data_IF_899265231162
#
_entry.id   IF_899265231162
#
_cell.length_a   1.000
_cell.length_b   1.000
_cell.length_c   1.000
_cell.angle_alpha   90.00
_cell.angle_beta   90.00
_cell.angle_gamma   90.00
#
_symmetry.space_group_name_H-M   'P 1'
#
loop_
_entity.id
_entity.type
_entity.pdbx_description
1 polymer ?
#
# COMPACT_ATOMS: atom_id res chain seq x y z
N UNK A 1 -5.44 5.67 -11.18
CA UNK A 1 -3.99 5.38 -11.39
C UNK A 1 -3.17 5.15 -10.12
N UNK A 2 -1.83 4.92 -10.52
CA UNK A 2 -0.76 4.44 -9.35
C UNK A 2 0.12 4.86 -9.11
N UNK A 3 1.27 5.63 -8.71
CA UNK A 3 2.45 6.40 -8.56
C UNK A 3 3.39 5.41 -7.87
N UNK A 4 4.30 4.55 -8.04
CA UNK A 4 5.37 3.85 -7.80
C UNK A 4 7.02 4.34 -7.79
N UNK A 5 7.28 4.73 -5.81
CA UNK A 5 8.58 5.20 -5.74
C UNK A 5 9.69 3.68 -4.76
N UNK A 6 9.89 2.87 -5.73
CA UNK A 6 10.44 1.83 -5.07
C UNK A 6 11.51 1.95 -3.74
N UNK A 7 11.80 2.86 -3.57
CA UNK A 7 13.55 3.89 -3.22
C UNK A 7 12.97 4.84 -2.42
N UNK A 8 12.24 5.37 -2.33
CA UNK A 8 11.25 6.93 -1.47
C UNK A 8 12.32 6.46 0.04
N UNK A 9 12.06 5.29 0.28
CA UNK A 9 12.92 5.10 2.35
C UNK A 9 13.72 5.33 2.37
N UNK A 10 14.65 5.01 1.42
CA UNK A 10 15.89 5.84 1.20
C UNK A 10 16.61 7.15 1.89
N UNK A 11 15.34 7.95 1.86
CA UNK A 11 16.01 9.59 2.06
C UNK A 11 15.90 10.05 3.09
N UNK A 12 16.42 10.93 4.04
CA UNK A 12 16.18 11.40 5.20
C UNK A 12 15.19 12.38 5.01
N UNK A 13 13.94 12.93 5.95
CA UNK A 13 13.09 13.37 5.88
C UNK A 13 13.02 14.22 4.98
N UNK A 14 14.15 15.42 4.97
CA UNK A 14 14.28 16.74 4.45
C UNK A 14 14.10 16.44 3.20
N UNK A 15 14.71 15.33 2.45
CA UNK A 15 15.08 14.76 1.25
C UNK A 15 13.72 14.22 0.33
N UNK A 16 13.39 13.41 1.39
CA UNK A 16 11.87 12.69 1.03
C UNK A 16 10.93 13.83 1.01
N UNK A 17 11.12 14.99 1.94
CA UNK A 17 9.82 15.83 1.31
C UNK A 17 10.44 17.19 -0.20
N UNK A 18 11.38 16.90 -0.33
CA UNK A 18 11.54 17.67 -1.49
C UNK A 18 11.91 17.09 -2.75
N UNK A 19 12.15 15.53 -2.96
CA UNK A 19 12.08 14.45 -3.92
C UNK A 19 11.19 13.69 -4.01
N UNK A 20 10.52 13.39 -3.03
CA UNK A 20 9.24 12.24 -2.74
C UNK A 20 7.89 13.21 -3.34
N UNK A 21 7.58 13.89 -1.76
CA UNK A 21 6.57 14.81 -2.32
C UNK A 21 6.10 15.62 -2.98
N UNK A 22 7.18 16.31 -2.84
CA UNK A 22 6.87 17.52 -4.16
C UNK A 22 6.43 17.23 -5.52
N UNK A 23 7.30 16.14 -5.94
CA UNK A 23 7.12 15.64 -7.07
C UNK A 23 6.01 14.90 -7.45
N UNK A 24 5.59 14.28 -6.29
CA UNK A 24 4.24 13.38 -6.30
C UNK A 24 3.12 14.28 -6.60
N UNK A 25 3.49 15.54 -5.79
CA UNK A 25 1.91 16.17 -5.54
C UNK A 25 1.96 17.23 -7.18
N UNK A 26 3.09 17.42 -7.52
CA UNK A 26 2.87 18.09 -8.70
C UNK A 26 2.56 17.37 -9.89
N UNK A 27 2.60 15.73 -9.71
CA UNK A 27 2.05 14.97 -10.83
C UNK A 27 0.22 14.86 -10.40
N UNK A 28 -0.08 14.68 -8.90
CA UNK A 28 -1.61 14.77 -8.88
C UNK A 28 -2.18 15.66 -9.25
N UNK A 29 -1.57 16.96 -9.22
CA UNK A 29 -2.10 18.29 -9.01
C UNK A 29 -2.22 18.47 -10.96
N UNK A 30 -1.46 18.15 -11.31
CA UNK A 30 -1.04 18.44 -13.18
C UNK A 30 -2.29 17.04 -13.53
N UNK A 31 -2.26 15.44 -13.35
CA UNK A 31 -3.63 14.83 -13.76
C UNK A 31 -4.70 15.38 -13.37
N UNK A 32 -5.06 15.60 -12.19
CA UNK A 32 -6.42 16.27 -11.67
C UNK A 32 -7.14 17.56 -11.99
N UNK A 33 -5.82 18.28 -12.95
CA UNK A 33 -6.33 19.49 -13.29
C UNK A 33 -7.02 19.29 -14.79
N UNK A 34 -6.71 17.64 -15.56
CA UNK A 34 -7.46 17.50 -16.60
C UNK A 34 -8.58 16.25 -16.53
N UNK A 35 -8.05 15.70 -15.11
CA UNK A 35 -9.15 14.10 -15.09
C UNK A 35 -9.10 14.48 -13.40
N UNK A 36 -10.34 15.33 -13.04
CA UNK A 36 -10.42 15.29 -11.95
C UNK A 36 -10.90 14.09 -10.70
N UNK A 37 -11.61 12.95 -11.56
CA UNK A 37 -12.13 12.87 -10.99
C UNK A 37 -11.48 10.79 -10.61
N UNK A 38 -10.37 11.37 -11.95
CA UNK A 38 -9.19 9.96 -11.40
C UNK A 38 -8.71 9.76 -10.05
N UNK A 39 -9.04 8.27 -9.18
CA UNK A 39 -8.30 8.43 -7.87
C UNK A 39 -7.14 8.10 -8.16
N UNK A 40 -6.00 8.65 -7.36
CA UNK A 40 -4.49 8.27 -7.15
C UNK A 40 -4.33 7.65 -5.94
N UNK A 41 -3.00 6.34 -6.29
CA UNK A 41 -2.84 5.98 -5.29
C UNK A 41 -1.34 6.29 -5.47
N UNK A 42 -0.79 6.46 -4.34
CA UNK A 42 0.95 6.16 -4.05
C UNK A 42 1.81 5.40 -3.37
N UNK A 43 2.65 4.99 -3.85
CA UNK A 43 3.64 3.99 -3.22
C UNK A 43 4.61 4.60 -3.14
N UNK A 44 4.89 5.51 -1.81
CA UNK A 44 6.29 5.37 -1.55
C UNK A 44 6.78 4.42 -0.58
N UNK A 45 7.30 3.53 -1.10
CA UNK A 45 7.89 2.46 -0.39
C UNK A 45 8.77 2.65 0.96
N UNK A 46 8.98 2.00 2.12
CA UNK A 46 9.75 2.00 2.56
C UNK A 46 9.34 3.91 3.48
N UNK A 47 8.69 4.40 3.42
CA UNK A 47 8.98 5.51 3.81
C UNK A 47 8.11 5.83 5.64
N UNK A 48 8.00 4.27 5.97
CA UNK A 48 7.71 4.67 7.52
C UNK A 48 6.77 5.63 7.85
N UNK A 49 7.45 6.28 9.14
CA UNK A 49 6.04 7.37 9.42
C UNK A 49 5.79 8.61 8.55
N UNK A 50 6.87 8.58 7.40
CA UNK A 50 6.41 9.47 6.25
C UNK A 50 5.45 9.16 5.78
N UNK A 51 4.95 8.01 6.14
CA UNK A 51 3.37 7.61 4.93
C UNK A 51 2.44 8.70 5.03
N UNK A 52 2.21 8.84 6.12
CA UNK A 52 1.33 9.75 6.76
C UNK A 52 1.62 11.68 5.98
N UNK A 53 2.60 11.85 6.27
CA UNK A 53 3.29 13.50 5.26
C UNK A 53 2.80 13.56 4.32
N UNK A 54 3.01 12.30 3.41
CA UNK A 54 3.36 11.99 2.02
C UNK A 54 1.57 12.03 1.75
N UNK A 55 0.40 11.14 2.59
CA UNK A 55 -0.86 11.19 2.10
C UNK A 55 -1.49 12.67 1.88
N UNK A 56 -0.68 13.44 3.40
CA UNK A 56 -1.51 14.73 3.28
C UNK A 56 -0.86 15.80 2.44
N UNK A 57 0.77 15.68 2.15
CA UNK A 57 1.00 16.85 1.17
C UNK A 57 0.98 16.69 -0.15
N UNK A 58 0.81 15.19 -0.50
CA UNK A 58 0.42 14.51 -2.00
C UNK A 58 -1.44 14.60 -2.49
N UNK A 59 -1.71 15.22 -1.58
CA UNK A 59 -3.29 14.67 -2.08
C UNK A 59 -3.84 13.37 -2.87
N UNK A 60 -3.15 12.33 -2.47
CA UNK A 60 -3.56 10.78 -3.36
C UNK A 60 -4.78 10.37 -2.10
N UNK A 61 -5.35 9.88 -2.97
CA UNK A 61 -6.93 9.23 -2.55
C UNK A 61 -6.24 7.87 -1.82
N UNK A 62 -5.50 7.27 -2.27
CA UNK A 62 -5.24 5.98 -1.20
C UNK A 62 -3.20 5.88 -1.24
N UNK A 63 -3.20 5.33 -0.16
CA UNK A 63 -1.42 5.10 -0.37
C UNK A 63 -1.28 3.62 -0.07
N UNK A 64 -0.30 3.04 -0.96
CA UNK A 64 0.25 1.88 -0.72
C UNK A 64 1.30 1.53 0.33
N UNK A 65 0.98 0.45 1.18
CA UNK A 65 2.39 0.81 2.20
C UNK A 65 3.16 -0.79 1.53
N UNK A 66 4.11 -0.57 2.14
CA UNK A 66 4.86 -2.03 2.37
C UNK A 66 5.05 -3.09 3.72
N UNK A 67 5.32 -4.20 3.19
CA UNK A 67 4.95 -5.20 4.72
C UNK A 67 5.61 -4.50 5.84
N UNK A 68 6.73 -3.65 5.83
CA UNK A 68 7.28 -3.50 6.89
C UNK A 68 6.24 -2.70 8.34
N UNK A 69 5.26 -2.06 7.04
CA UNK A 69 4.04 -0.74 8.06
C UNK A 69 3.32 -1.76 9.02
N UNK A 70 3.64 -1.25 10.54
CA UNK A 70 2.35 -2.20 11.59
C UNK A 70 1.62 -2.19 11.16
N UNK A 71 0.01 -2.80 11.08
CA UNK A 71 -1.16 -2.80 11.35
C UNK A 71 -1.64 -2.27 11.42
N UNK A 72 -2.00 -2.37 12.70
CA UNK A 72 -2.36 -1.12 13.87
C UNK A 72 -2.29 0.53 13.63
N UNK A 73 -0.77 0.22 13.05
CA UNK A 73 -0.54 2.30 13.01
C UNK A 73 -1.11 2.14 11.23
N UNK A 74 -1.39 1.75 11.09
CA UNK A 74 -1.86 1.86 9.39
C UNK A 74 -2.92 2.07 9.57
N UNK A 75 -4.12 1.33 10.27
CA UNK A 75 -5.68 1.68 10.44
C UNK A 75 -5.54 2.68 11.36
N UNK A 76 -4.97 3.35 12.19
CA UNK A 76 -5.25 4.53 12.74
C UNK A 76 -4.69 5.63 12.04
N UNK A 77 -3.44 5.67 11.67
CA UNK A 77 -2.69 6.90 11.06
C UNK A 77 -3.34 7.59 9.46
N UNK A 78 -3.24 6.00 8.92
CA UNK A 78 -3.65 6.16 7.20
C UNK A 78 -5.05 6.35 6.94
N UNK A 79 -6.35 5.29 7.54
CA UNK A 79 -7.10 4.86 7.35
C UNK A 79 -8.03 5.67 7.63
N UNK A 80 -7.68 6.40 8.37
CA UNK A 80 -8.58 7.97 9.06
C UNK A 80 -8.47 9.14 7.52
N UNK A 81 -7.35 8.79 7.14
CA UNK A 81 -7.46 9.44 6.24
C UNK A 81 -7.39 9.32 4.49
N UNK A 82 -7.13 8.14 4.26
CA UNK A 82 -7.04 7.79 2.85
C UNK A 82 -7.59 6.68 2.69
N UNK A 83 -7.98 5.64 1.68
CA UNK A 83 -7.74 4.65 1.28
C UNK A 83 -6.73 3.71 1.44
N UNK A 84 -6.44 2.76 2.25
CA UNK A 84 -5.19 1.79 2.03
C UNK A 84 -5.07 0.84 1.64
N UNK A 85 -3.96 0.44 0.96
CA UNK A 85 -3.22 -0.57 -0.17
C UNK A 85 -2.41 -1.34 0.81
N UNK A 86 -2.91 -2.55 0.08
CA UNK A 86 -1.37 -3.54 0.66
C UNK A 86 -1.43 -4.96 1.81
N UNK A 87 -0.89 -5.32 2.92
CA UNK A 87 0.30 -5.31 2.61
C UNK A 87 1.01 -6.60 2.91
N UNK A 88 0.37 -7.43 2.66
CA UNK A 88 0.81 -8.72 2.39
C UNK A 88 2.28 -9.15 2.04
N UNK A 89 3.14 -9.47 2.75
CA UNK A 89 4.32 -10.09 2.66
C UNK A 89 4.40 -10.70 1.18
N UNK A 90 5.69 -10.30 0.56
CA UNK A 90 5.50 -11.11 -0.92
C UNK A 90 6.20 -12.47 -1.09
N UNK A 91 7.07 -13.12 0.35
CA UNK A 91 8.09 -14.12 0.58
C UNK A 91 6.63 -15.03 0.70
N UNK A 92 6.09 -14.46 2.11
CA UNK A 92 4.65 -15.26 2.37
C UNK A 92 3.75 -15.83 1.95
N UNK A 93 3.71 -15.30 0.34
CA UNK A 93 3.25 -15.57 -1.10
C UNK A 93 3.84 -16.80 -1.27
N UNK A 94 5.30 -16.44 -1.77
CA UNK A 94 5.99 -17.34 -2.38
C UNK A 94 5.92 -18.99 -1.61
N UNK A 95 5.90 -18.63 -0.31
CA UNK A 95 6.12 -19.62 0.58
C UNK A 95 4.50 -21.01 0.54
N UNK A 96 3.59 -19.61 0.77
CA UNK A 96 2.03 -20.26 1.30
C UNK A 96 1.47 -20.60 2.16
N UNK A 97 0.77 -21.48 2.13
CA UNK A 97 0.49 -22.90 3.52
C UNK A 97 0.04 -21.57 4.47
N UNK A 98 -0.59 -22.21 5.71
CA UNK A 98 -1.36 -21.78 7.06
C UNK A 98 -0.65 -20.37 6.99
N UNK A 99 0.68 -19.92 7.26
CA UNK A 99 0.66 -18.61 7.71
C UNK A 99 0.67 -17.90 6.66
N UNK A 100 0.47 -18.30 5.84
CA UNK A 100 0.25 -17.30 4.56
C UNK A 100 -1.43 -16.80 4.45
N UNK A 101 -2.02 -17.74 5.14
CA UNK A 101 -3.79 -17.99 5.17
C UNK A 101 -3.87 -16.86 6.61
N UNK A 102 -3.19 -17.33 7.60
CA UNK A 102 -3.24 -16.65 8.65
C UNK A 102 -3.03 -14.78 8.57
N UNK A 103 -1.90 -14.55 8.11
CA UNK A 103 -1.55 -13.15 7.64
C UNK A 103 -2.60 -12.03 6.85
N UNK A 104 -2.82 -13.05 5.62
CA UNK A 104 -4.48 -12.63 4.76
C UNK A 104 -5.32 -12.55 5.71
N UNK A 105 -5.74 -13.38 6.43
CA UNK A 105 -6.80 -13.12 7.60
C UNK A 105 -6.77 -11.88 8.38
N UNK A 106 -5.59 -11.67 9.25
CA UNK A 106 -4.89 -11.17 9.73
C UNK A 106 -5.33 -9.48 9.24
N UNK A 107 -4.84 -9.40 8.25
CA UNK A 107 -4.80 -7.97 7.42
C UNK A 107 -5.88 -7.55 7.19
N UNK A 108 -7.22 -8.33 6.39
CA UNK A 108 -8.25 -8.34 6.55
C UNK A 108 -8.98 -7.75 8.06
N UNK A 109 -8.73 -8.48 9.12
CA UNK A 109 -9.21 -8.14 10.37
C UNK A 109 -8.85 -6.24 10.79
N UNK A 110 -7.40 -6.30 10.62
CA UNK A 110 -7.18 -4.81 10.78
C UNK A 110 -7.67 -3.86 10.00
N UNK A 111 -8.10 -3.90 8.98
CA UNK A 111 -8.71 -2.95 8.07
C UNK A 111 -9.99 -2.22 7.97
N UNK A 112 -10.96 -3.52 8.33
CA UNK A 112 -12.01 -4.20 8.39
C UNK A 112 -13.24 -2.66 8.66
N UNK A 113 -12.68 -1.72 9.30
CA UNK A 113 -13.28 -0.69 9.83
C UNK A 113 -13.33 0.68 8.57
N UNK A 114 -12.60 0.48 7.51
CA UNK A 114 -12.48 1.69 6.88
C UNK A 114 -11.95 1.49 5.16
N UNK A 115 -11.69 2.17 4.79
CA UNK A 115 -11.72 1.75 2.86
C UNK A 115 -9.88 1.18 2.97
N UNK A 116 -10.03 -0.02 1.98
CA UNK A 116 -9.32 -1.19 2.02
C UNK A 116 -9.26 -1.45 0.56
N UNK A 117 -8.01 -1.65 0.14
CA UNK A 117 -7.86 -2.67 -1.11
C UNK A 117 -6.36 -3.49 -0.42
N UNK A 118 -7.33 -4.82 -0.43
CA UNK A 118 -6.02 -5.69 -0.28
C UNK A 118 -4.94 -6.00 -1.47
N UNK A 119 -3.67 -6.01 -1.29
CA UNK A 119 -2.44 -6.11 -2.14
C UNK A 119 -0.88 -6.40 -1.27
N UNK A 120 -0.18 -7.07 -2.29
CA UNK A 120 0.87 -7.02 -1.38
C UNK A 120 1.96 -5.74 -1.04
N UNK A 121 2.53 -6.14 0.05
CA UNK A 121 3.64 -4.80 0.34
C UNK A 121 4.66 -4.54 -0.62
N UNK A 122 4.97 -5.58 -1.93
CA UNK A 122 5.62 -5.20 -2.64
C UNK A 122 5.13 -6.17 -4.30
N UNK A 123 6.13 -5.73 -5.27
CA UNK A 123 5.56 -7.26 -6.08
C UNK A 123 6.00 -8.11 -6.28
N UNK A 124 5.01 -8.78 -7.12
CA UNK A 124 5.14 -10.91 -6.72
C UNK A 124 6.68 -11.25 -7.09
N UNK A 125 6.84 -11.71 -6.41
CA UNK A 125 8.11 -12.59 -6.97
C UNK A 125 8.02 -14.14 -7.35
N UNK A 126 9.25 -13.89 -8.50
CA UNK A 126 9.50 -14.72 -10.12
C UNK A 126 8.57 -16.43 -9.84
N UNK A 127 9.51 -17.07 -8.37
CA UNK A 127 9.25 -18.32 -8.06
C UNK A 127 7.39 -18.05 -7.49
N UNK A 128 7.35 -17.58 -7.30
CA UNK A 128 5.66 -17.74 -6.48
C UNK A 128 4.81 -18.65 -7.10
N UNK A 129 4.53 -19.70 -6.38
CA UNK A 129 3.18 -20.79 -7.27
C UNK A 129 2.11 -20.15 -7.34
N UNK A 130 1.40 -20.08 -8.46
CA UNK A 130 0.09 -19.62 -8.87
C UNK A 130 -1.11 -19.96 -8.11
N UNK A 131 -0.84 -21.09 -7.75
CA UNK A 131 -2.02 -21.28 -6.56
C UNK A 131 -2.16 -20.81 -5.22
N UNK A 132 -0.82 -20.14 -4.99
CA UNK A 132 -0.92 -19.98 -3.57
C UNK A 132 -1.65 -17.97 -4.06
N UNK A 133 -1.40 -17.49 -5.46
CA UNK A 133 -2.26 -16.26 -5.78
C UNK A 133 -3.32 -16.40 -5.49
N UNK A 134 -3.81 -17.36 -6.49
CA UNK A 134 -5.38 -17.95 -6.29
C UNK A 134 -6.14 -18.19 -4.90
N UNK A 135 -5.58 -19.10 -3.80
CA UNK A 135 -5.56 -18.63 -2.53
C UNK A 135 -5.80 -18.04 -1.46
N UNK A 136 -4.98 -16.97 -1.92
CA UNK A 136 -5.11 -15.74 -1.25
C UNK A 136 -6.58 -15.18 -2.06
N UNK A 137 -6.63 -14.81 -2.95
CA UNK A 137 -7.78 -14.25 -3.91
C UNK A 137 -8.98 -15.09 -3.25
N UNK A 138 -8.63 -16.21 -3.37
CA UNK A 138 -10.24 -16.83 -2.57
C UNK A 138 -9.98 -16.47 -1.35
N UNK A 139 -9.34 -16.62 0.17
CA UNK A 139 -9.75 -16.05 1.05
C UNK A 139 -10.65 -14.36 0.76
N UNK A 140 -9.55 -13.65 0.50
CA UNK A 140 -10.33 -12.05 -0.16
C UNK A 140 -11.59 -11.68 -0.05
N UNK A 141 -11.63 -13.34 -0.97
CA UNK A 141 -13.44 -13.08 -1.50
C UNK A 141 -14.27 -13.80 -0.63
N UNK A 142 -14.07 -14.32 0.27
CA UNK A 142 -14.64 -14.80 1.51
C UNK A 142 -15.02 -16.34 1.22
N UNK A 143 -14.49 -16.79 -0.26
CA UNK A 143 -14.64 -18.46 -0.62
C UNK A 143 -13.85 -19.24 0.23
N UNK A 144 -13.56 -18.99 1.19
CA UNK A 144 -12.42 -20.19 2.04
C UNK A 144 -12.63 -19.89 3.31
#
# INVERSE_FOLDING_TARGET
>A
MQLFDSWAGLLPESQFKQWIIKPNRRIVDAVHAVHPNVPIIGFPRNAGVLYRDFVKETGVQGVSIDSTVPLEWAAEELQSICTVQGNLDNHLLCSGGEIMEKEVRKILASFKNGPFIFNLGHGVLPPTPPENVGRVVDIVRGAA
#
